data_IF_099140285375
#
_entry.id   IF_099140285375
#
_cell.length_a   1.000
_cell.length_b   1.000
_cell.length_c   1.000
_cell.angle_alpha   90.00
_cell.angle_beta   90.00
_cell.angle_gamma   90.00
#
_symmetry.space_group_name_H-M   'P 1'
#
loop_
_entity.id
_entity.type
_entity.pdbx_description
1 polymer ?
#
# COMPACT_ATOMS: atom_id res chain seq x y z
N UNK A 1 -57.39 3.81 -27.02
CA UNK A 1 -55.98 3.87 -27.39
C UNK A 1 -54.79 4.24 -26.47
N UNK A 2 -54.27 4.12 -26.57
CA UNK A 2 -52.73 4.43 -25.45
C UNK A 2 -51.90 4.98 -26.26
N UNK A 3 -51.70 6.57 -26.30
CA UNK A 3 -50.54 7.61 -26.90
C UNK A 3 -49.19 6.85 -26.47
N UNK A 4 -48.34 6.54 -26.91
CA UNK A 4 -46.75 6.42 -26.60
C UNK A 4 -46.38 7.56 -26.36
N UNK A 5 -46.16 7.82 -25.42
CA UNK A 5 -45.38 9.49 -24.64
C UNK A 5 -44.03 9.52 -25.13
N UNK A 6 -43.06 9.54 -26.17
CA UNK A 6 -41.84 9.76 -26.48
C UNK A 6 -41.12 11.17 -25.82
N UNK A 7 -39.58 10.54 -25.90
CA UNK A 7 -39.05 11.90 -25.32
C UNK A 7 -38.93 13.01 -26.10
N UNK A 8 -38.60 14.28 -26.24
CA UNK A 8 -38.72 15.40 -27.40
C UNK A 8 -37.07 15.32 -27.53
N UNK A 9 -36.58 15.52 -28.38
CA UNK A 9 -35.20 15.84 -28.52
C UNK A 9 -34.57 17.09 -27.85
N UNK A 10 -35.41 18.13 -26.79
CA UNK A 10 -34.68 19.10 -26.09
C UNK A 10 -34.76 18.77 -25.20
N UNK A 11 -35.68 17.91 -24.41
CA UNK A 11 -35.16 16.75 -23.38
C UNK A 11 -34.27 15.70 -23.16
N UNK A 12 -34.28 15.25 -24.28
CA UNK A 12 -32.98 14.26 -24.64
C UNK A 12 -31.74 15.39 -24.54
N UNK A 13 -31.35 16.54 -24.82
CA UNK A 13 -30.21 17.14 -24.87
C UNK A 13 -30.20 17.71 -23.45
N UNK A 14 -30.89 18.55 -22.64
CA UNK A 14 -31.07 18.85 -21.66
C UNK A 14 -30.54 17.45 -20.28
N UNK A 15 -31.38 16.45 -20.46
CA UNK A 15 -31.00 15.32 -19.56
C UNK A 15 -29.29 15.02 -19.84
N UNK A 16 -28.78 14.86 -21.45
CA UNK A 16 -27.47 14.66 -21.46
C UNK A 16 -26.28 15.58 -21.25
N UNK A 17 -26.81 17.29 -21.13
CA UNK A 17 -26.16 18.43 -20.39
C UNK A 17 -26.35 18.25 -18.86
N UNK A 18 -27.18 17.92 -18.65
CA UNK A 18 -26.69 17.85 -16.45
C UNK A 18 -26.34 16.91 -16.35
N UNK A 19 -26.27 15.65 -17.27
CA UNK A 19 -25.34 14.23 -16.56
C UNK A 19 -24.37 14.86 -16.98
N UNK A 20 -23.56 15.16 -17.81
CA UNK A 20 -22.62 16.01 -18.36
C UNK A 20 -21.84 16.79 -17.37
N UNK A 21 -22.28 17.69 -16.86
CA UNK A 21 -22.07 18.50 -15.44
C UNK A 21 -21.85 17.53 -14.21
N UNK A 22 -22.81 16.85 -13.90
CA UNK A 22 -22.60 15.63 -12.95
C UNK A 22 -21.49 15.14 -13.07
N UNK A 23 -21.43 14.46 -14.00
CA UNK A 23 -19.99 13.84 -14.59
C UNK A 23 -18.71 14.49 -13.90
N UNK A 24 -18.58 15.46 -14.48
CA UNK A 24 -17.23 16.71 -14.04
C UNK A 24 -17.02 16.78 -12.77
N UNK A 25 -17.80 16.78 -11.77
CA UNK A 25 -17.66 16.68 -10.61
C UNK A 25 -17.69 15.39 -9.61
N UNK A 26 -18.22 14.41 -10.56
CA UNK A 26 -18.02 13.09 -9.75
C UNK A 26 -17.17 12.29 -10.15
N UNK A 27 -16.19 12.52 -10.95
CA UNK A 27 -15.04 11.94 -11.42
C UNK A 27 -13.76 12.20 -10.45
N UNK A 28 -13.28 13.59 -10.38
CA UNK A 28 -12.07 13.53 -9.45
C UNK A 28 -12.19 13.08 -8.03
N UNK A 29 -13.54 13.36 -7.65
CA UNK A 29 -13.70 12.60 -6.43
C UNK A 29 -13.66 10.80 -6.71
N UNK A 30 -14.25 10.21 -7.11
CA UNK A 30 -13.64 8.86 -7.35
C UNK A 30 -12.63 8.66 -7.55
N UNK A 31 -11.38 9.57 -8.04
CA UNK A 31 -10.17 9.26 -8.68
C UNK A 31 -9.53 9.43 -7.51
N UNK A 32 -9.84 10.40 -6.25
CA UNK A 32 -9.50 11.09 -4.81
C UNK A 32 -9.47 9.89 -3.96
N UNK A 33 -10.65 8.50 -4.06
CA UNK A 33 -11.09 7.58 -3.32
C UNK A 33 -9.87 6.55 -3.18
N UNK A 34 -10.18 6.20 -5.25
CA UNK A 34 -9.36 4.79 -5.23
C UNK A 34 -8.16 5.34 -4.84
N UNK A 35 -7.41 6.36 -4.76
CA UNK A 35 -6.12 6.53 -4.76
C UNK A 35 -5.59 6.26 -2.96
N UNK A 36 -6.30 6.35 -2.12
CA UNK A 36 -6.68 6.40 -1.16
C UNK A 36 -6.20 4.63 -0.80
N UNK A 37 -7.76 4.36 -1.34
CA UNK A 37 -8.21 3.12 -1.11
C UNK A 37 -6.90 1.71 -1.17
N UNK A 38 -6.16 2.04 -2.68
CA UNK A 38 -4.91 1.74 -3.16
C UNK A 38 -3.37 1.88 -2.62
N UNK A 39 -3.50 3.17 -1.80
CA UNK A 39 -2.44 3.32 -0.95
C UNK A 39 -2.64 2.77 0.50
N UNK A 40 -3.78 2.51 1.40
CA UNK A 40 -4.21 1.66 2.18
C UNK A 40 -4.09 0.34 2.13
N UNK A 41 -4.21 -0.05 0.95
CA UNK A 41 -4.24 -1.67 0.38
C UNK A 41 -2.58 -1.91 0.63
N UNK A 42 -1.36 -1.30 0.06
CA UNK A 42 -0.18 -1.32 -0.22
C UNK A 42 0.19 -1.37 1.41
N UNK A 43 -0.12 -0.45 2.00
CA UNK A 43 -0.02 -0.13 3.49
C UNK A 43 -0.24 -1.48 4.29
N UNK A 44 -1.42 -1.84 4.36
CA UNK A 44 -1.42 -2.91 4.79
C UNK A 44 -1.18 -4.53 4.18
N UNK A 45 -0.67 -4.49 3.32
CA UNK A 45 0.19 -5.23 2.62
C UNK A 45 1.73 -5.30 3.46
N UNK A 46 2.13 -4.07 3.38
CA UNK A 46 3.51 -4.16 3.95
C UNK A 46 3.47 -4.65 5.44
N UNK A 47 2.13 -4.73 6.06
CA UNK A 47 1.59 -4.78 7.45
C UNK A 47 2.00 -6.33 7.51
N UNK A 48 0.99 -6.83 6.96
CA UNK A 48 0.72 -8.08 6.64
C UNK A 48 2.26 -9.12 6.64
N UNK A 49 2.97 -8.84 5.71
CA UNK A 49 4.16 -9.51 5.40
C UNK A 49 5.01 -8.84 6.58
N UNK A 50 5.43 -7.71 7.04
CA UNK A 50 6.06 -7.56 8.46
C UNK A 50 5.61 -8.45 9.39
N UNK A 51 4.43 -8.67 9.61
CA UNK A 51 3.80 -10.02 10.77
C UNK A 51 4.44 -10.94 10.45
N UNK A 52 4.07 -11.55 9.24
CA UNK A 52 4.32 -12.65 8.38
C UNK A 52 5.88 -13.00 8.69
N UNK A 53 6.35 -12.05 8.37
CA UNK A 53 7.86 -12.58 8.76
C UNK A 53 8.44 -12.36 9.89
N UNK A 54 7.78 -11.61 10.93
CA UNK A 54 7.93 -11.76 12.08
C UNK A 54 7.90 -13.03 13.10
N UNK A 55 6.24 -14.05 12.45
CA UNK A 55 5.78 -15.03 12.83
C UNK A 55 7.07 -16.22 12.73
N UNK A 56 7.09 -16.17 11.17
CA UNK A 56 8.22 -17.05 10.50
C UNK A 56 9.25 -16.87 11.49
N UNK A 57 10.24 -15.76 11.53
CA UNK A 57 11.37 -16.25 12.27
C UNK A 57 11.04 -16.62 13.59
N UNK A 58 10.09 -16.25 14.72
CA UNK A 58 9.84 -17.03 15.76
C UNK A 58 10.14 -19.04 15.12
N UNK A 59 9.36 -19.19 14.47
CA UNK A 59 8.61 -20.38 14.57
C UNK A 59 9.87 -21.45 13.77
N UNK A 60 10.49 -20.75 12.58
CA UNK A 60 11.95 -21.48 12.16
C UNK A 60 12.83 -21.23 13.21
N UNK A 61 13.29 -20.32 13.94
CA UNK A 61 14.39 -19.47 14.51
C UNK A 61 15.37 -19.21 14.16
N UNK A 62 15.10 -18.92 12.92
CA UNK A 62 16.05 -18.33 12.03
C UNK A 62 15.72 -16.76 11.71
N UNK A 63 16.76 -16.07 11.18
CA UNK A 63 16.40 -14.46 10.54
C UNK A 63 15.39 -14.60 9.59
N UNK A 64 14.83 -13.94 9.41
CA UNK A 64 13.74 -13.27 8.12
C UNK A 64 13.82 -12.21 7.58
N UNK A 65 14.05 -11.21 7.04
CA UNK A 65 13.31 -10.50 5.97
C UNK A 65 12.27 -10.01 5.51
N UNK A 66 11.91 -9.20 5.31
CA UNK A 66 10.38 -8.16 4.75
C UNK A 66 11.64 -6.91 3.73
N UNK A 67 11.12 -7.01 2.21
CA UNK A 67 11.65 -5.67 1.86
C UNK A 67 10.12 -5.29 0.54
N UNK A 68 10.15 -4.05 -0.15
CA UNK A 68 9.06 -3.62 -0.52
C UNK A 68 9.62 -3.84 -1.94
N UNK A 69 8.42 -3.94 -2.69
CA UNK A 69 8.81 -4.31 -4.29
C UNK A 69 9.40 -3.84 -5.17
N UNK A 70 9.58 -2.36 -4.35
CA UNK A 70 10.10 -1.57 -5.46
C UNK A 70 11.76 -1.68 -5.24
N UNK A 71 12.45 -2.84 -4.56
CA UNK A 71 13.61 -3.27 -4.29
C UNK A 71 13.92 -3.71 -5.24
N UNK A 72 14.67 -4.12 -5.88
CA UNK A 72 15.45 -5.18 -6.79
C UNK A 72 16.42 -6.02 -5.89
N UNK A 73 16.16 -7.46 -6.19
CA UNK A 73 16.74 -8.11 -5.31
C UNK A 73 17.22 -8.06 -3.58
N UNK A 74 15.69 -8.44 -3.15
CA UNK A 74 15.34 -8.05 -1.96
C UNK A 74 16.44 -9.48 -0.91
N UNK A 75 16.97 -10.64 -1.72
CA UNK A 75 18.01 -11.53 -1.12
C UNK A 75 19.05 -11.03 -0.91
N UNK A 76 19.45 -9.86 -1.42
CA UNK A 76 20.69 -9.53 -1.46
C UNK A 76 20.89 -8.62 -0.48
N UNK A 77 19.88 -7.52 -0.45
CA UNK A 77 19.71 -6.15 0.04
C UNK A 77 19.76 -7.21 1.85
N UNK A 78 19.09 -8.41 1.98
CA UNK A 78 18.50 -8.63 3.65
C UNK A 78 20.08 -9.34 3.94
N UNK A 79 21.23 -9.69 3.15
CA UNK A 79 22.22 -10.59 3.19
C UNK A 79 21.69 -11.73 3.61
N UNK A 80 20.38 -12.57 3.00
CA UNK A 80 19.67 -14.01 3.48
C UNK A 80 19.91 -14.91 1.86
N UNK A 81 20.40 -16.01 2.30
CA UNK A 81 20.82 -16.89 1.26
C UNK A 81 19.47 -17.53 0.43
N UNK A 82 19.57 -16.50 -0.83
CA UNK A 82 18.46 -16.80 -1.59
C UNK A 82 17.97 -17.95 -2.22
N UNK A 83 18.67 -19.09 -1.63
CA UNK A 83 18.30 -20.37 -1.99
C UNK A 83 17.26 -21.28 -0.67
N UNK A 84 16.93 -19.83 0.21
CA UNK A 84 15.65 -20.29 0.85
C UNK A 84 14.81 -19.48 1.17
N UNK A 85 14.03 -19.90 0.17
CA UNK A 85 12.83 -18.64 0.11
C UNK A 85 11.22 -18.22 1.12
N UNK A 86 11.50 -19.57 1.48
CA UNK A 86 11.02 -19.31 3.12
C UNK A 86 11.08 -18.11 4.47
N UNK A 87 12.21 -17.36 4.21
CA UNK A 87 12.97 -16.35 4.95
C UNK A 87 12.72 -14.70 4.30
N UNK A 88 12.56 -14.68 2.96
CA UNK A 88 11.78 -13.63 2.53
C UNK A 88 10.75 -13.40 2.23
N UNK A 89 10.40 -11.98 2.42
CA UNK A 89 9.01 -11.64 2.10
C UNK A 89 9.01 -10.16 1.64
N UNK A 90 8.10 -10.17 0.27
CA UNK A 90 8.05 -9.18 -0.26
C UNK A 90 6.85 -8.49 0.04
N UNK A 91 6.49 -7.36 0.09
CA UNK A 91 5.51 -6.38 0.29
C UNK A 91 5.18 -5.94 -0.82
N UNK A 92 4.18 -6.31 -1.88
CA UNK A 92 4.09 -5.83 -2.78
C UNK A 92 3.27 -4.49 -2.85
N UNK A 93 3.99 -3.36 -3.86
CA UNK A 93 2.90 -2.32 -3.50
C UNK A 93 2.28 -2.19 -5.02
N UNK A 94 1.10 -1.18 -5.52
CA UNK A 94 0.16 -0.46 -6.25
C UNK A 94 1.48 0.05 -7.30
N UNK A 95 1.12 0.13 -8.18
CA UNK A 95 2.53 0.33 -9.48
C UNK A 95 2.64 2.31 -9.12
N UNK A 96 1.56 2.56 -8.43
CA UNK A 96 1.45 4.28 -8.34
C UNK A 96 2.02 4.52 -6.79
N UNK A 97 2.28 3.07 -6.22
CA UNK A 97 2.96 4.04 -4.35
C UNK A 97 4.09 3.57 -4.41
N UNK A 98 5.06 4.99 -4.17
CA UNK A 98 6.33 4.65 -3.89
C UNK A 98 6.56 5.11 -2.61
N UNK A 99 8.08 4.73 -2.05
CA UNK A 99 8.29 4.91 -0.55
C UNK A 99 8.97 7.22 -1.00
N UNK A 100 8.72 7.50 0.26
CA UNK A 100 9.43 8.81 0.72
C UNK A 100 10.80 8.92 0.90
N UNK A 101 11.67 10.07 0.66
CA UNK A 101 13.18 9.88 0.65
C UNK A 101 13.53 9.61 2.42
N UNK A 102 14.68 8.44 2.23
CA UNK A 102 14.34 8.64 3.86
C UNK A 102 13.94 7.30 4.47
N UNK A 103 12.73 6.62 3.86
CA UNK A 103 12.48 5.83 4.24
C UNK A 103 12.79 4.39 4.08
N UNK A 104 12.58 3.47 5.05
CA UNK A 104 13.46 2.17 4.81
C UNK A 104 12.60 1.77 3.87
N UNK A 105 13.42 0.49 2.84
CA UNK A 105 13.16 -0.31 2.16
C UNK A 105 13.31 -2.04 2.67
N UNK A 106 13.64 -2.10 3.40
CA UNK A 106 13.70 -3.77 4.02
C UNK A 106 13.33 -3.59 5.62
N UNK A 107 13.59 -4.30 6.46
CA UNK A 107 13.45 -5.05 7.64
C UNK A 107 13.98 -6.45 7.91
N UNK A 108 14.93 -6.93 8.67
CA UNK A 108 15.55 -7.78 9.20
C UNK A 108 14.99 -8.05 10.63
N UNK A 109 14.41 -9.19 10.94
CA UNK A 109 13.62 -10.37 11.89
C UNK A 109 14.79 -11.18 12.57
N UNK A 110 15.14 -10.98 13.95
CA UNK A 110 15.98 -11.91 14.48
C UNK A 110 15.32 -12.74 14.88
N UNK A 111 15.55 -13.94 15.32
CA UNK A 111 15.14 -15.68 15.99
C UNK A 111 14.25 -15.10 17.28
N UNK A 112 14.28 -13.89 17.41
CA UNK A 112 13.45 -13.80 18.99
C UNK A 112 12.42 -12.51 18.35
N UNK A 113 12.44 -12.98 16.89
CA UNK A 113 11.15 -12.14 16.21
C UNK A 113 10.89 -10.47 16.26
N UNK A 114 12.46 -9.94 17.35
CA UNK A 114 12.85 -8.90 17.18
C UNK A 114 13.64 -7.82 16.15
N UNK A 115 13.13 -6.61 15.77
CA UNK A 115 14.08 -6.34 14.32
C UNK A 115 15.48 -5.78 14.49
N UNK A 116 15.86 -6.13 13.45
CA UNK A 116 17.14 -5.21 13.81
C UNK A 116 17.93 -3.87 14.42
N UNK A 117 17.27 -3.22 13.49
CA UNK A 117 16.45 -1.33 14.06
C UNK A 117 15.38 -1.56 13.73
N UNK A 118 14.61 -0.15 14.73
CA UNK A 118 13.90 0.24 14.18
C UNK A 118 13.74 1.01 12.88
N UNK A 119 12.78 0.70 12.13
CA UNK A 119 12.49 0.97 10.87
C UNK A 119 11.23 1.98 10.74
N UNK A 120 11.05 3.42 9.75
CA UNK A 120 10.07 4.35 9.56
C UNK A 120 9.85 4.04 7.71
N UNK A 121 8.69 3.64 7.29
CA UNK A 121 8.11 2.96 6.16
C UNK A 121 7.06 4.43 5.38
N UNK A 122 7.51 5.08 4.92
CA UNK A 122 6.25 6.06 4.50
C UNK A 122 6.58 5.71 2.70
N UNK A 123 5.00 5.39 2.98
CA UNK A 123 4.59 5.34 1.46
C UNK A 123 3.93 6.52 1.13
N UNK A 124 3.90 6.53 -0.46
CA UNK A 124 3.40 7.94 -1.06
C UNK A 124 2.69 7.46 -2.22
N UNK A 125 1.66 8.34 -2.17
CA UNK A 125 0.39 8.34 -3.59
C UNK A 125 -0.27 9.83 -3.81
N UNK A 126 0.20 10.38 -4.88
CA UNK A 126 -0.36 11.68 -5.50
C UNK A 126 -0.35 12.54 -3.72
N UNK A 127 0.47 12.71 -3.50
CA UNK A 127 0.53 13.99 -2.26
C UNK A 127 0.17 13.48 -0.87
N UNK A 128 -0.57 11.93 -1.06
CA UNK A 128 -1.12 11.17 0.36
C UNK A 128 0.08 10.39 0.78
N UNK A 129 -0.01 10.77 2.10
CA UNK A 129 1.14 9.03 2.88
C UNK A 129 0.62 8.73 4.09
N UNK A 130 1.42 7.77 3.67
CA UNK A 130 1.02 6.59 5.17
C UNK A 130 2.46 6.17 5.96
N UNK A 131 2.52 6.37 7.03
CA UNK A 131 3.90 5.42 7.69
C UNK A 131 3.39 4.40 8.68
N UNK A 132 4.02 3.31 8.67
CA UNK A 132 4.15 2.16 9.30
C UNK A 132 5.32 2.32 10.02
N UNK A 133 5.93 2.95 11.41
CA UNK A 133 6.60 2.72 12.26
C UNK A 133 7.06 1.11 12.85
N UNK A 134 8.27 0.41 12.52
CA UNK A 134 8.41 -0.71 13.45
C UNK A 134 9.27 -0.37 14.57
N UNK A 135 9.04 -0.19 16.17
CA UNK A 135 9.98 -0.43 17.21
C UNK A 135 11.06 -1.07 17.02
N UNK A 136 12.00 -0.84 18.27
CA UNK A 136 12.86 -1.83 18.25
C UNK A 136 12.27 -3.35 18.90
N UNK A 137 11.20 -3.55 19.66
CA UNK A 137 10.12 -4.25 20.03
C UNK A 137 9.88 -5.34 19.09
N UNK A 138 9.17 -4.57 18.07
CA UNK A 138 8.81 -5.27 16.77
C UNK A 138 7.50 -4.87 17.20
N UNK A 139 7.13 -3.92 18.28
CA UNK A 139 5.57 -3.23 18.01
C UNK A 139 5.51 -2.24 16.68
N UNK A 140 4.41 -2.44 16.16
CA UNK A 140 4.21 -1.87 14.94
C UNK A 140 2.92 -0.63 14.99
N UNK A 141 3.61 0.23 14.49
CA UNK A 141 2.69 1.51 14.41
C UNK A 141 2.01 1.93 13.31
N UNK A 142 1.02 2.36 12.89
CA UNK A 142 0.30 2.74 11.70
C UNK A 142 -0.26 3.89 11.99
N UNK A 143 0.07 5.17 11.21
CA UNK A 143 -0.25 6.52 11.71
C UNK A 143 -0.71 6.93 9.85
N UNK A 144 -1.73 7.86 9.59
CA UNK A 144 -2.11 8.50 8.95
C UNK A 144 -1.14 9.66 8.59
N UNK A 145 -0.47 9.95 7.38
CA UNK A 145 0.72 11.37 6.92
C UNK A 145 1.86 10.35 6.60
N UNK A 146 2.85 11.13 6.22
CA UNK A 146 4.22 11.06 6.35
C UNK A 146 4.74 10.61 8.02
N UNK A 147 5.71 9.73 7.91
CA UNK A 147 6.82 9.66 8.78
C UNK A 147 7.93 10.96 9.15
N UNK A 148 7.48 11.72 10.06
CA UNK A 148 8.19 12.95 10.46
C UNK A 148 9.11 12.31 11.84
#
# INVERSE_FOLDING_TARGET
MQKMKGFTLIELIITITVLAILATIAVPSFNSLLNRQKLNASARELMSKLVEARTQALTIRQTTGVCVSTVTNCAENLSISSNISNRIFVAQLDKEVTLASGSAIQLIFRVEGIPVASSKFSLQRQGIARCIEVGVTGDTTYKEGACT
#
